data_IF_137189823693
#
_entry.id   IF_137189823693
#
_cell.length_a   1.000
_cell.length_b   1.000
_cell.length_c   1.000
_cell.angle_alpha   90.00
_cell.angle_beta   90.00
_cell.angle_gamma   90.00
#
_symmetry.space_group_name_H-M   'P 1'
#
loop_
_entity.id
_entity.type
_entity.pdbx_description
1 polymer ?
#
# COMPACT_ATOMS: atom_id res chain seq x y z
N UNK A 1 -3.30 4.89 10.10
CA UNK A 1 -2.26 4.28 9.71
C UNK A 1 -2.63 3.41 8.36
N UNK A 2 -2.04 4.40 7.62
CA UNK A 2 -2.00 3.70 6.09
C UNK A 2 -2.31 2.51 6.06
N UNK A 3 -3.52 1.65 5.12
CA UNK A 3 -3.27 0.48 5.33
C UNK A 3 -3.13 -0.25 3.54
N UNK A 4 -2.63 -1.69 3.50
CA UNK A 4 -1.81 -2.20 2.52
C UNK A 4 -2.52 -3.46 1.93
N UNK A 5 -3.12 -3.88 1.24
CA UNK A 5 -3.82 -5.12 1.35
C UNK A 5 -3.20 -6.26 0.15
N UNK A 6 -2.90 -7.35 0.20
CA UNK A 6 -2.05 -8.34 -0.37
C UNK A 6 -3.34 -9.17 -1.17
N UNK A 7 -3.43 -8.84 -2.29
CA UNK A 7 -4.53 -10.00 -3.20
C UNK A 7 -3.46 -10.95 -4.18
N UNK A 8 -4.47 -11.10 -5.00
CA UNK A 8 -4.14 -12.65 -6.18
C UNK A 8 -4.64 -13.84 -5.91
N UNK A 9 -4.79 -14.81 -6.84
CA UNK A 9 -5.04 -15.79 -6.58
C UNK A 9 -4.14 -16.88 -5.67
N UNK A 10 -4.62 -18.08 -5.01
CA UNK A 10 -3.77 -19.01 -4.75
C UNK A 10 -2.30 -19.28 -5.16
N UNK A 11 -1.16 -19.53 -4.65
CA UNK A 11 0.08 -20.58 -4.93
C UNK A 11 0.70 -19.25 -5.65
N UNK A 12 0.23 -17.87 -5.99
CA UNK A 12 0.91 -16.91 -6.12
C UNK A 12 1.98 -16.10 -5.72
N UNK A 13 2.05 -16.64 -4.15
CA UNK A 13 3.16 -16.39 -3.02
C UNK A 13 2.82 -15.37 -2.11
N UNK A 14 1.55 -14.96 -2.34
CA UNK A 14 1.00 -13.97 -1.24
C UNK A 14 1.25 -14.29 0.16
N UNK A 15 0.71 -15.18 0.81
CA UNK A 15 1.29 -15.74 2.38
C UNK A 15 3.08 -15.54 2.59
N UNK A 16 4.37 -15.81 1.56
CA UNK A 16 5.21 -15.79 1.52
C UNK A 16 5.71 -13.74 1.82
N UNK A 17 5.19 -13.31 0.57
CA UNK A 17 5.23 -12.14 0.39
C UNK A 17 4.91 -11.41 1.78
N UNK A 18 3.64 -11.66 2.56
CA UNK A 18 3.23 -11.45 4.14
C UNK A 18 4.58 -11.69 4.91
N UNK A 19 4.81 -12.87 4.86
CA UNK A 19 5.95 -13.13 6.10
C UNK A 19 7.39 -12.29 6.02
N UNK A 20 7.71 -12.01 4.59
CA UNK A 20 8.53 -11.73 4.14
C UNK A 20 8.64 -10.45 4.65
N UNK A 21 7.52 -9.00 4.46
CA UNK A 21 7.01 -8.14 4.57
C UNK A 21 7.29 -7.52 5.93
N UNK A 22 6.61 -8.66 6.87
CA UNK A 22 6.16 -8.64 8.37
C UNK A 22 7.27 -8.78 9.05
N UNK A 23 8.28 -9.90 8.75
CA UNK A 23 9.30 -10.18 9.56
C UNK A 23 10.08 -9.34 9.89
N UNK A 24 9.33 -8.12 11.53
CA UNK A 24 10.20 -7.49 12.35
C UNK A 24 9.41 -8.11 13.17
N UNK A 25 10.52 -7.64 14.56
CA UNK A 25 10.25 -7.99 15.98
C UNK A 25 8.99 -7.16 16.37
N UNK A 26 8.02 -7.01 16.02
CA UNK A 26 6.76 -6.13 16.73
C UNK A 26 6.13 -7.35 17.83
N UNK A 27 6.54 -7.26 18.88
CA UNK A 27 5.12 -7.95 20.07
C UNK A 27 3.54 -7.72 19.33
N UNK A 28 3.26 -8.85 19.23
CA UNK A 28 1.69 -9.08 18.98
C UNK A 28 0.97 -8.53 20.25
N UNK A 29 0.54 -6.74 19.84
CA UNK A 29 0.07 -6.16 20.96
C UNK A 29 -1.59 -6.88 20.55
N UNK A 30 -1.99 -7.35 22.02
CA UNK A 30 -3.52 -7.56 22.33
C UNK A 30 -4.26 -6.59 21.42
N UNK A 31 -4.65 -6.68 20.22
CA UNK A 31 -6.00 -6.03 19.57
C UNK A 31 -7.16 -6.80 19.66
N UNK A 32 -8.09 -6.50 20.68
CA UNK A 32 -9.12 -7.39 20.71
C UNK A 32 -9.95 -7.41 19.78
N UNK A 33 -10.89 -8.30 19.34
CA UNK A 33 -11.60 -8.25 18.02
C UNK A 33 -11.03 -9.25 17.10
N UNK A 34 -10.88 -10.37 16.73
CA UNK A 34 -10.24 -10.84 16.07
C UNK A 34 -11.35 -12.39 15.59
N UNK A 35 -12.15 -12.30 14.84
CA UNK A 35 -13.21 -13.17 14.40
C UNK A 35 -13.34 -13.49 13.21
N UNK A 36 -12.19 -14.15 12.75
CA UNK A 36 -11.69 -15.08 11.39
C UNK A 36 -11.52 -13.85 10.51
N UNK A 37 -10.97 -12.96 10.74
CA UNK A 37 -10.40 -11.62 10.15
C UNK A 37 -8.93 -12.25 9.40
N UNK A 38 -8.92 -11.58 8.25
CA UNK A 38 -7.01 -10.95 7.87
C UNK A 38 -6.23 -11.26 8.29
N UNK A 39 -4.81 -11.80 7.93
CA UNK A 39 -4.18 -11.63 8.71
C UNK A 39 -3.41 -10.26 8.75
N UNK A 40 -3.82 -9.44 9.74
CA UNK A 40 -2.93 -7.88 9.81
C UNK A 40 -1.81 -7.64 10.71
N UNK A 41 -0.97 -7.28 9.81
CA UNK A 41 0.48 -7.23 10.51
C UNK A 41 1.28 -6.02 9.88
N UNK A 42 1.64 -5.57 10.49
CA UNK A 42 2.88 -4.35 10.51
C UNK A 42 3.82 -4.58 9.69
N UNK A 43 3.91 -3.86 8.60
CA UNK A 43 5.34 -3.51 7.52
C UNK A 43 5.65 -2.42 7.67
N UNK A 44 6.73 -1.69 7.05
CA UNK A 44 7.24 -0.76 7.21
C UNK A 44 7.78 -0.23 5.20
N UNK A 45 7.37 1.42 5.03
CA UNK A 45 8.05 1.82 3.76
C UNK A 45 9.52 2.58 4.31
N UNK A 46 9.96 2.47 3.11
CA UNK A 46 11.36 2.89 3.44
C UNK A 46 11.65 4.51 3.04
N UNK A 47 12.12 4.91 3.54
CA UNK A 47 12.64 6.56 3.03
C UNK A 47 13.94 7.28 3.67
N UNK A 48 14.64 8.06 3.17
CA UNK A 48 15.68 8.69 3.55
C UNK A 48 15.31 9.83 4.97
N UNK A 49 16.21 9.26 5.90
CA UNK A 49 16.08 9.63 7.10
C UNK A 49 16.82 10.95 7.35
N UNK A 50 16.32 11.86 7.87
CA UNK A 50 16.74 13.38 7.94
C UNK A 50 18.04 13.63 8.74
N UNK A 51 18.22 12.24 9.73
CA UNK A 51 19.57 12.39 10.41
C UNK A 51 20.42 12.46 9.64
N UNK A 52 20.69 12.16 7.95
CA UNK A 52 21.76 12.52 7.21
C UNK A 52 22.31 13.85 7.13
N UNK A 53 21.61 14.24 7.21
CA UNK A 53 21.75 15.87 7.71
C UNK A 53 22.55 15.99 8.60
N UNK A 54 22.71 15.49 9.51
CA UNK A 54 23.29 15.79 11.29
C UNK A 54 24.64 14.86 11.77
N UNK A 55 25.16 15.52 12.24
CA UNK A 55 26.49 15.00 12.24
C UNK A 55 26.14 13.72 13.21
N UNK A 56 24.86 13.27 13.81
CA UNK A 56 24.99 12.08 14.64
C UNK A 56 23.79 11.94 14.08
N UNK A 57 23.96 10.24 13.81
CA UNK A 57 22.05 9.31 13.29
C UNK A 57 21.09 9.97 14.71
N UNK A 58 19.91 9.63 14.45
CA UNK A 58 18.93 9.72 15.35
C UNK A 58 18.88 8.84 17.10
N UNK A 59 19.97 7.64 16.11
CA UNK A 59 19.46 6.44 17.07
C UNK A 59 18.31 5.71 17.48
N UNK A 60 17.06 6.08 16.70
CA UNK A 60 16.02 5.31 16.46
C UNK A 60 15.88 4.10 15.94
N UNK A 61 14.78 3.29 16.40
CA UNK A 61 14.98 1.59 16.29
C UNK A 61 14.28 1.24 14.70
N UNK A 62 13.63 2.15 14.32
CA UNK A 62 13.25 2.09 13.05
C UNK A 62 13.74 3.30 11.66
N UNK A 63 15.35 3.46 12.34
CA UNK A 63 16.28 4.20 11.42
C UNK A 63 17.72 3.47 11.26
N UNK A 64 18.16 2.61 10.13
CA UNK A 64 18.55 1.79 9.88
C UNK A 64 20.09 2.29 9.14
N UNK A 65 21.21 3.03 9.41
CA UNK A 65 21.94 3.55 8.66
C UNK A 65 21.55 4.71 7.93
N UNK A 66 20.31 5.62 8.38
CA UNK A 66 20.46 6.60 7.56
C UNK A 66 19.06 6.23 6.73
N UNK A 67 18.66 4.66 6.77
CA UNK A 67 17.22 4.49 6.39
C UNK A 67 15.97 4.24 6.85
N UNK A 68 15.25 5.49 6.93
CA UNK A 68 13.66 5.47 7.99
C UNK A 68 12.75 4.58 7.67
N UNK A 69 12.45 3.75 8.06
CA UNK A 69 11.36 2.45 8.08
C UNK A 69 10.23 3.06 8.99
N UNK A 70 9.06 3.49 8.11
CA UNK A 70 7.87 4.05 8.55
C UNK A 70 6.62 3.11 8.33
N UNK A 71 5.70 2.64 9.73
CA UNK A 71 5.09 1.60 9.90
C UNK A 71 3.57 1.74 8.97
N UNK A 72 2.97 0.80 8.41
CA UNK A 72 2.02 0.89 7.43
C UNK A 72 1.67 -0.46 7.95
N UNK A 73 0.12 -0.44 8.09
CA UNK A 73 -0.40 -2.08 8.22
C UNK A 73 -1.02 -2.57 7.24
N UNK A 74 -0.49 -4.13 6.94
CA UNK A 74 -0.51 -4.74 6.04
C UNK A 74 -1.63 -6.01 5.74
N UNK A 75 -2.41 -6.30 5.48
CA UNK A 75 -3.50 -7.02 5.42
C UNK A 75 -3.25 -8.25 3.98
N UNK A 76 -2.90 -9.55 4.59
CA UNK A 76 -2.86 -10.70 3.60
C UNK A 76 -4.66 -11.28 3.39
N UNK A 77 -5.05 -11.01 2.32
CA UNK A 77 -6.46 -11.06 2.02
C UNK A 77 -6.27 -12.43 1.43
N UNK A 78 -7.07 -13.48 1.67
CA UNK A 78 -7.20 -15.01 1.21
C UNK A 78 -6.69 -15.14 -0.24
N UNK A 79 -6.82 -15.83 -0.95
CA UNK A 79 -6.74 -16.37 -2.39
C UNK A 79 -8.04 -15.90 -2.91
N UNK A 80 -7.97 -15.11 -4.29
CA UNK A 80 -9.02 -14.86 -4.97
C UNK A 80 -9.40 -15.69 -6.10
N UNK A 81 -10.52 -16.24 -6.24
CA UNK A 81 -10.78 -17.70 -7.11
C UNK A 81 -12.34 -16.72 -8.18
N UNK A 82 -11.64 -17.26 -9.18
CA UNK A 82 -12.86 -16.96 -10.41
C UNK A 82 -14.61 -17.21 -9.91
N UNK A 83 -15.16 -15.74 -10.18
CA UNK A 83 -16.66 -16.08 -9.63
C UNK A 83 -16.44 -15.59 -8.22
N UNK A 84 -15.54 -14.93 -7.13
CA UNK A 84 -15.75 -14.43 -6.42
C UNK A 84 -16.78 -13.50 -5.72
N UNK A 85 -16.83 -12.39 -6.39
CA UNK A 85 -18.27 -11.27 -7.09
C UNK A 85 -19.43 -12.30 -7.23
N UNK A 86 -19.86 -13.12 -7.42
CA UNK A 86 -21.02 -13.97 -7.45
C UNK A 86 -21.37 -14.24 -5.89
N UNK A 87 -20.29 -14.76 -5.09
CA UNK A 87 -20.22 -15.01 -3.67
C UNK A 87 -19.91 -16.59 -3.72
N UNK A 88 -19.28 -17.26 -4.54
CA UNK A 88 -18.82 -18.47 -4.25
C UNK A 88 -17.62 -18.85 -3.41
N UNK A 89 -18.09 -19.44 -2.65
CA UNK A 89 -16.87 -19.44 -1.62
C UNK A 89 -17.17 -18.42 -0.37
N UNK A 90 -15.69 -18.12 0.42
CA UNK A 90 -15.83 -16.66 1.28
C UNK A 90 -15.79 -15.23 0.66
N UNK A 91 -15.68 -15.46 -0.90
CA UNK A 91 -15.26 -14.56 -2.28
C UNK A 91 -15.68 -13.16 -1.56
N UNK A 92 -16.98 -12.84 -1.39
CA UNK A 92 -17.19 -11.35 -0.89
C UNK A 92 -16.72 -11.00 0.28
N UNK A 93 -16.48 -11.77 1.27
CA UNK A 93 -15.80 -11.09 2.19
C UNK A 93 -14.20 -11.00 2.10
N UNK A 94 -13.76 -11.69 1.40
CA UNK A 94 -12.06 -10.75 0.74
C UNK A 94 -12.85 -9.74 0.01
N UNK A 95 -13.03 -9.36 -0.74
CA UNK A 95 -13.72 -8.44 -1.81
C UNK A 95 -14.24 -6.95 -0.29
N UNK A 96 -14.93 -7.38 1.05
CA UNK A 96 -14.93 -6.74 1.54
C UNK A 96 -13.85 -5.91 2.15
N UNK A 97 -12.95 -6.95 2.69
CA UNK A 97 -11.51 -6.66 3.17
C UNK A 97 -10.55 -5.62 2.67
N UNK A 98 -10.48 -6.07 1.49
CA UNK A 98 -9.42 -5.35 -0.41
C UNK A 98 -9.95 -4.05 -0.21
N UNK A 99 -11.49 -3.83 0.01
CA UNK A 99 -11.96 -2.24 0.38
C UNK A 99 -11.83 -1.47 1.37
N UNK A 100 -11.62 -2.20 2.54
CA UNK A 100 -10.75 -1.65 4.22
C UNK A 100 -9.29 -0.94 3.80
N UNK A 101 -8.91 -1.25 2.74
CA UNK A 101 -7.26 -1.09 2.58
C UNK A 101 -7.39 0.16 1.58
N UNK A 102 -6.09 1.37 1.96
CA UNK A 102 -5.92 2.15 0.76
C UNK A 102 -5.46 1.92 -0.24
N UNK A 103 -4.35 1.14 -0.51
CA UNK A 103 -3.87 0.59 -1.85
C UNK A 103 -3.27 -1.02 -1.96
N UNK A 104 -3.88 -1.47 -3.29
CA UNK A 104 -3.75 -3.09 -3.14
C UNK A 104 -2.85 -3.31 -3.70
N UNK A 105 -2.02 -4.32 -3.36
CA UNK A 105 -0.75 -4.96 -3.72
C UNK A 105 -0.98 -6.36 -4.54
N UNK A 106 -1.27 -6.19 -6.00
CA UNK A 106 -1.93 -7.67 -6.20
C UNK A 106 -0.46 -8.83 -6.77
N UNK A 107 -0.12 -9.53 -6.25
CA UNK A 107 0.60 -10.80 -6.08
C UNK A 107 0.13 -11.38 -7.41
N UNK A 108 1.05 -11.67 -8.40
CA UNK A 108 0.95 -12.35 -9.56
C UNK A 108 2.05 -13.61 -9.59
N UNK A 109 1.72 -14.60 -10.44
CA UNK A 109 3.01 -15.37 -10.49
C UNK A 109 3.45 -15.21 -11.94
N UNK A 110 4.35 -14.44 -12.45
CA UNK A 110 4.87 -14.14 -13.48
C UNK A 110 5.99 -15.56 -14.12
N UNK A 111 6.18 -16.48 -13.44
CA UNK A 111 6.58 -17.37 -13.89
C UNK A 111 5.69 -18.36 -15.17
N UNK A 112 3.97 -18.57 -14.77
CA UNK A 112 3.05 -18.93 -15.45
C UNK A 112 2.64 -20.27 -14.94
N UNK A 113 3.74 -21.00 -13.66
CA UNK A 113 3.74 -21.69 -13.06
C UNK A 113 2.30 -22.09 -12.53
N UNK A 114 1.23 -21.17 -12.66
CA UNK A 114 -0.05 -21.74 -11.60
C UNK A 114 -1.06 -21.22 -12.71
N UNK A 115 -2.14 -22.06 -12.62
CA UNK A 115 -3.66 -21.90 -13.77
C UNK A 115 -4.19 -20.71 -13.03
N UNK A 116 -5.37 -20.23 -13.30
CA UNK A 116 -6.57 -19.68 -12.86
C UNK A 116 -7.06 -19.99 -11.40
N UNK A 117 -7.10 -21.64 -10.97
CA UNK A 117 -7.58 -21.60 -9.80
C UNK A 117 -6.45 -21.63 -8.68
N UNK A 118 -5.29 -21.44 -9.16
CA UNK A 118 -4.08 -21.35 -8.29
C UNK A 118 -3.40 -22.70 -8.92
N UNK A 119 -3.59 -23.90 -9.32
CA UNK A 119 -3.10 -24.73 -9.29
C UNK A 119 -1.56 -25.22 -9.98
N UNK A 120 -1.08 -25.67 -9.48
CA UNK A 120 0.70 -26.23 -10.44
C UNK A 120 0.44 -26.24 -11.52
N UNK A 121 1.30 -25.72 -12.50
CA UNK A 121 1.08 -26.30 -14.18
C UNK A 121 2.86 -25.94 -14.30
N UNK A 122 3.15 -26.17 -15.39
CA UNK A 122 4.31 -26.16 -15.89
C UNK A 122 5.03 -24.41 -16.01
N UNK A 123 5.96 -24.36 -16.01
CA UNK A 123 6.48 -22.36 -16.05
C UNK A 123 6.19 -22.53 -17.70
N UNK A 124 5.12 -21.46 -17.57
CA UNK A 124 5.33 -20.90 -19.20
C UNK A 124 3.86 -21.23 -19.50
N UNK A 125 2.93 -22.05 -19.24
CA UNK A 125 1.88 -22.83 -19.54
C UNK A 125 0.16 -21.68 -19.91
N UNK A 126 0.62 -20.50 -18.01
CA UNK A 126 -0.19 -20.04 -17.76
C UNK A 126 0.00 -18.54 -17.82
N UNK A 127 -1.04 -17.94 -18.64
CA UNK A 127 -0.76 -16.16 -18.73
C UNK A 127 -1.03 -15.24 -17.73
N UNK A 128 0.64 -14.89 -17.25
CA UNK A 128 0.13 -14.18 -15.91
C UNK A 128 -0.60 -12.62 -16.00
N UNK A 129 -0.72 -12.07 -17.41
CA UNK A 129 -1.40 -11.03 -17.26
C UNK A 129 -2.65 -11.24 -17.55
N UNK A 130 -3.28 -12.73 -17.92
CA UNK A 130 -4.82 -12.77 -16.99
C UNK A 130 -5.01 -12.79 -15.48
N UNK A 131 -4.13 -12.79 -14.99
CA UNK A 131 -3.93 -12.87 -13.56
C UNK A 131 -4.35 -11.27 -13.42
N UNK A 132 -3.73 -10.84 -13.33
CA UNK A 132 -4.00 -8.81 -13.58
C UNK A 132 -5.49 -8.41 -14.11
N UNK A 133 -5.68 -8.84 -14.67
CA UNK A 133 -6.93 -8.74 -15.21
C UNK A 133 -8.54 -9.34 -14.52
N UNK A 134 -7.63 -10.39 -14.12
CA UNK A 134 -8.59 -11.07 -13.07
C UNK A 134 -9.21 -10.63 -11.51
N UNK A 135 -8.20 -9.88 -11.09
CA UNK A 135 -8.07 -9.13 -9.60
C UNK A 135 -9.08 -7.92 -10.07
N UNK A 136 -8.44 -7.01 -10.68
CA UNK A 136 -9.67 -5.99 -11.11
C UNK A 136 -11.07 -5.88 -11.76
N UNK A 137 -11.48 -7.28 -12.57
CA UNK A 137 -12.36 -7.61 -12.90
C UNK A 137 -13.28 -8.03 -11.83
N UNK A 138 -12.76 -8.76 -10.88
CA UNK A 138 -13.64 -9.01 -9.65
C UNK A 138 -14.05 -7.83 -8.76
N UNK A 139 -12.90 -7.35 -8.90
CA UNK A 139 -13.03 -5.86 -7.76
C UNK A 139 -14.49 -5.30 -8.33
N UNK A 140 -14.12 -4.87 -9.63
CA UNK A 140 -15.23 -3.80 -10.54
C UNK A 140 -16.55 -4.24 -10.31
N UNK A 141 -16.57 -5.74 -10.69
CA UNK A 141 -18.27 -6.40 -10.80
C UNK A 141 -18.67 -6.93 -9.51
N UNK A 142 -17.59 -6.76 -8.40
CA UNK A 142 -18.44 -6.93 -6.94
C UNK A 142 -18.77 -5.24 -6.72
N UNK A 143 -18.13 -4.45 -6.75
CA UNK A 143 -18.78 -2.37 -6.54
C UNK A 143 -19.85 -2.46 -7.65
N UNK A 144 -19.95 -3.25 -8.81
CA UNK A 144 -21.59 -2.76 -9.20
C UNK A 144 -22.51 -3.25 -8.97
N UNK A 145 -21.93 -4.49 -8.27
CA UNK A 145 -23.04 -5.43 -7.76
C UNK A 145 -23.69 -4.87 -5.77
N UNK A 146 -22.80 -3.50 -5.85
CA UNK A 146 -23.16 -3.12 -4.50
C UNK A 146 -23.90 -1.75 -4.62
N UNK A 147 -23.15 -1.26 -6.06
CA UNK A 147 -24.43 -0.07 -6.79
C UNK A 147 -25.91 -0.46 -7.16
N UNK A 148 -25.92 -2.01 -7.70
CA UNK A 148 -27.37 -2.29 -8.05
C UNK A 148 -28.01 -2.57 -6.90
N UNK A 149 -27.28 -3.49 -6.28
CA UNK A 149 -28.14 -3.80 -5.20
C UNK A 149 -28.92 -2.57 -4.17
N UNK A 150 -28.41 -1.44 -4.22
CA UNK A 150 -28.32 -0.06 -3.59
C UNK A 150 -29.45 1.24 -4.74
N UNK A 151 -29.58 0.41 -5.68
CA UNK A 151 -29.77 1.63 -6.64
C UNK A 151 -31.50 2.17 -6.49
N UNK A 152 -31.99 0.74 -6.24
CA UNK A 152 -33.47 1.38 -5.90
C UNK A 152 -33.68 2.42 -4.78
N UNK A 153 -32.61 2.33 -3.99
CA UNK A 153 -32.79 3.59 -2.57
C UNK A 153 -32.44 5.21 -3.70
N UNK A 154 -31.45 4.95 -4.45
CA UNK A 154 -31.39 6.09 -5.38
C UNK A 154 -32.72 6.22 -6.11
N UNK A 155 -33.24 5.61 -6.91
CA UNK A 155 -34.49 5.28 -7.48
C UNK A 155 -35.61 6.41 -7.16
N UNK A 156 -35.37 6.25 -5.49
CA UNK A 156 -36.22 6.31 -4.90
C UNK A 156 -36.56 7.59 -4.10
N UNK A 157 -35.48 7.91 -3.76
CA UNK A 157 -34.50 9.20 -3.44
C UNK A 157 -34.79 10.41 -4.60
N UNK A 158 -34.72 10.00 -6.02
CA UNK A 158 -34.89 10.98 -7.22
C UNK A 158 -36.04 11.59 -7.66
N UNK A 159 -37.58 11.51 -6.67
CA UNK A 159 -38.26 11.95 -6.56
C UNK A 159 -38.77 13.36 -5.88
N UNK A 160 -37.86 12.99 -4.76
CA UNK A 160 -37.24 14.36 -4.22
C UNK A 160 -36.90 15.69 -4.74
N UNK A 161 -37.82 16.96 -4.66
CA UNK A 161 -37.25 18.33 -5.18
C UNK A 161 -36.20 18.77 -4.80
N UNK A 162 -35.37 18.18 -3.35
CA UNK A 162 -34.14 17.72 -2.73
C UNK A 162 -33.17 17.01 -3.04
N UNK A 163 -33.53 16.43 -3.88
CA UNK A 163 -32.79 15.12 -4.17
C UNK A 163 -30.90 15.70 -5.41
N UNK A 164 -30.19 15.30 -4.84
CA UNK A 164 -28.73 15.69 -5.00
C UNK A 164 -28.09 14.08 -5.40
N UNK A 165 -27.82 13.93 -6.56
CA UNK A 165 -27.12 12.83 -6.76
C UNK A 165 -25.42 12.26 -6.31
N UNK A 166 -25.21 13.41 -6.04
CA UNK A 166 -23.27 13.36 -5.71
C UNK A 166 -23.27 13.21 -4.28
N UNK A 167 -24.49 13.43 -3.35
CA UNK A 167 -24.66 13.13 -2.27
C UNK A 167 -25.49 11.89 -1.77
N UNK A 168 -26.29 11.59 -2.51
CA UNK A 168 -26.58 10.30 -2.24
C UNK A 168 -25.48 8.95 -2.89
N UNK A 169 -24.60 9.33 -3.90
CA UNK A 169 -23.64 8.55 -4.20
C UNK A 169 -22.72 8.56 -3.42
N UNK A 170 -22.30 9.67 -2.76
CA UNK A 170 -20.89 9.60 -1.76
C UNK A 170 -21.70 9.12 -0.66
N UNK A 171 -22.92 9.17 -0.42
CA UNK A 171 -23.31 8.37 0.79
C UNK A 171 -23.55 6.71 1.06
N UNK A 172 -23.35 5.94 -0.56
CA UNK A 172 -23.36 4.68 -1.06
C UNK A 172 -22.10 4.66 -0.82
N UNK A 173 -21.38 5.12 -1.45
CA UNK A 173 -19.72 4.71 -1.78
C UNK A 173 -18.85 4.65 -0.67
N UNK A 174 -19.28 6.00 0.26
CA UNK A 174 -17.91 5.94 1.39
C UNK A 174 -17.30 5.10 2.51
N UNK A 175 -18.53 3.79 2.38
CA UNK A 175 -17.96 2.71 2.85
C UNK A 175 -17.00 1.87 1.86
N UNK A 176 -16.45 2.34 0.72
CA UNK A 176 -15.39 2.25 -0.52
C UNK A 176 -14.19 2.89 -0.07
N UNK A 177 -14.62 4.25 0.63
CA UNK A 177 -13.18 5.17 0.40
C UNK A 177 -13.43 6.05 -0.57
N UNK A 178 -14.87 6.19 -0.93
CA UNK A 178 -15.17 7.27 -2.05
C UNK A 178 -15.36 8.64 -1.10
N UNK A 179 -14.61 10.21 -1.58
CA UNK A 179 -14.83 11.45 -1.68
C UNK A 179 -16.17 11.75 -2.42
N UNK A 180 -16.37 12.90 -1.56
CA UNK A 180 -17.42 14.20 -2.58
C UNK A 180 -16.69 14.58 -3.97
N UNK A 181 -15.36 14.33 -3.85
CA UNK A 181 -14.46 14.51 -4.73
C UNK A 181 -14.05 13.85 -6.17
N UNK A 182 -14.15 12.58 -5.56
CA UNK A 182 -14.47 11.28 -6.16
C UNK A 182 -15.20 11.22 -7.07
N UNK A 183 -16.38 11.27 -6.55
CA UNK A 183 -17.73 11.24 -6.91
C UNK A 183 -18.25 12.17 -8.18
N UNK A 184 -18.33 13.21 -7.48
CA UNK A 184 -18.30 14.61 -8.63
C UNK A 184 -17.52 14.49 -9.37
N UNK A 185 -16.15 13.62 -9.37
CA UNK A 185 -15.18 13.66 -10.79
C UNK A 185 -15.80 12.51 -11.72
N UNK A 186 -15.45 11.70 -10.84
CA UNK A 186 -16.51 10.68 -11.62
C UNK A 186 -17.38 10.85 -12.74
N UNK A 187 -18.84 11.65 -12.31
CA UNK A 187 -19.69 11.80 -12.45
C UNK A 187 -19.78 12.80 -14.04
N UNK A 188 -18.57 13.78 -13.67
CA UNK A 188 -18.60 15.25 -14.42
C UNK A 188 -17.82 14.16 -15.24
N UNK A 189 -16.89 13.15 -15.97
CA UNK A 189 -15.99 12.81 -16.82
C UNK A 189 -16.98 11.55 -17.48
N UNK A 190 -17.93 11.16 -17.00
CA UNK A 190 -18.54 9.87 -17.65
C UNK A 190 -20.05 10.72 -18.23
N UNK A 191 -20.26 10.13 -19.02
CA UNK A 191 -21.85 10.26 -20.01
C UNK A 191 -23.18 9.70 -19.46
N UNK A 192 -24.01 10.13 -18.80
CA UNK A 192 -25.14 9.36 -18.12
C UNK A 192 -26.48 9.90 -18.14
N UNK A 193 -27.93 9.39 -18.17
CA UNK A 193 -28.91 10.26 -18.03
C UNK A 193 -29.02 10.89 -16.97
N UNK A 194 -29.88 12.39 -16.68
CA UNK A 194 -29.71 13.12 -15.59
C UNK A 194 -31.00 12.58 -15.06
N UNK A 195 -31.94 11.56 -15.13
CA UNK A 195 -32.86 10.51 -14.60
C UNK A 195 -32.38 9.29 -13.30
N UNK A 196 -31.70 9.37 -12.72
CA UNK A 196 -31.32 8.46 -11.97
C UNK A 196 -32.07 6.86 -12.81
N UNK A 197 -33.38 6.82 -12.72
CA UNK A 197 -34.08 5.78 -13.15
C UNK A 197 -33.97 5.33 -14.79
N UNK A 198 -33.24 6.54 -15.71
CA UNK A 198 -32.92 5.94 -16.87
C UNK A 198 -31.47 5.05 -17.01
N UNK A 199 -30.81 4.82 -15.88
CA UNK A 199 -29.54 4.27 -15.85
C UNK A 199 -29.80 2.91 -15.91
N UNK A 200 -28.64 2.31 -16.89
CA UNK A 200 -28.25 0.98 -17.21
C UNK A 200 -27.56 0.04 -16.48
N UNK A 201 -27.64 -1.26 -16.46
CA UNK A 201 -26.16 -1.91 -15.85
C UNK A 201 -24.93 -1.23 -16.34
N UNK A 202 -24.70 -1.18 -17.57
CA UNK A 202 -23.15 -0.19 -17.88
C UNK A 202 -23.16 1.01 -17.37
N UNK A 203 -23.96 1.62 -17.27
CA UNK A 203 -23.80 2.79 -16.77
C UNK A 203 -23.74 3.10 -14.70
N UNK A 204 -24.06 2.07 -14.37
CA UNK A 204 -23.71 1.54 -12.54
C UNK A 204 -22.28 0.76 -13.01
N UNK A 205 -22.19 -0.29 -13.81
CA UNK A 205 -20.86 -0.59 -13.97
C UNK A 205 -19.23 0.55 -14.09
N UNK A 206 -19.70 1.14 -15.00
CA UNK A 206 -19.08 1.73 -15.11
C UNK A 206 -18.71 3.31 -14.54
N UNK A 207 -19.47 3.48 -13.26
CA UNK A 207 -19.58 4.34 -12.20
C UNK A 207 -18.85 3.61 -10.86
N UNK A 208 -19.01 2.54 -10.86
CA UNK A 208 -18.48 1.10 -10.14
C UNK A 208 -16.75 1.28 -10.53
N UNK A 209 -16.69 1.07 -11.76
CA UNK A 209 -15.18 1.13 -12.35
C UNK A 209 -14.43 1.91 -11.92
N UNK A 210 -14.96 3.37 -12.28
CA UNK A 210 -13.93 4.72 -12.23
C UNK A 210 -13.86 4.87 -10.98
N UNK A 211 -14.99 4.89 -9.61
CA UNK A 211 -14.94 5.02 -8.50
C UNK A 211 -13.51 3.71 -8.19
N UNK A 212 -13.62 2.43 -7.91
CA UNK A 212 -12.68 1.72 -7.93
C UNK A 212 -11.15 2.32 -8.33
N UNK A 213 -11.27 2.68 -9.44
CA UNK A 213 -9.70 2.85 -9.96
C UNK A 213 -9.00 4.24 -9.21
N UNK A 214 -9.97 4.91 -8.24
CA UNK A 214 -9.88 6.48 -7.70
C UNK A 214 -9.11 6.42 -6.26
N UNK A 215 -10.02 4.71 -5.47
CA UNK A 215 -10.22 4.52 -4.18
C UNK A 215 -9.37 3.42 -3.78
N UNK A 216 -9.33 2.40 -4.52
CA UNK A 216 -8.58 1.26 -4.72
C UNK A 216 -7.50 1.11 -5.80
N UNK A 217 -6.37 1.97 -5.83
CA UNK A 217 -5.17 1.55 -6.71
C UNK A 217 -4.69 0.41 -6.71
N UNK A 218 -3.60 0.37 -7.74
CA UNK A 218 -3.32 -1.41 -7.59
C UNK A 218 -1.84 -1.17 -7.99
N UNK A 219 -0.92 -1.54 -7.15
CA UNK A 219 0.43 -2.15 -7.75
C UNK A 219 0.47 -3.40 -8.05
N UNK A 220 1.09 -4.33 -9.63
CA UNK A 220 1.16 -5.65 -9.84
C UNK A 220 2.88 -5.81 -9.40
N UNK A 221 2.86 -6.88 -8.32
CA UNK A 221 3.69 -7.41 -8.18
C UNK A 221 3.76 -9.05 -8.57
N UNK A 222 5.18 -8.90 -9.95
CA UNK A 222 5.05 -9.88 -10.59
C UNK A 222 6.25 -10.56 -9.97
N UNK A 223 5.47 -11.40 -8.93
CA UNK A 223 6.23 -12.49 -7.95
C UNK A 223 6.78 -13.71 -8.62
N UNK A 224 7.97 -14.75 -8.00
CA UNK A 224 8.83 -15.57 -8.56
C UNK A 224 9.41 -14.87 -10.04
N UNK A 225 9.72 -13.69 -10.20
CA UNK A 225 11.08 -13.25 -10.93
C UNK A 225 12.35 -14.00 -11.08
N UNK A 226 12.77 -14.60 -10.34
CA UNK A 226 13.57 -15.75 -10.06
C UNK A 226 13.47 -16.84 -11.01
N UNK A 227 12.22 -17.43 -11.34
CA UNK A 227 12.41 -18.69 -12.15
C UNK A 227 11.15 -18.10 -13.76
N UNK A 228 11.16 -16.54 -13.70
CA UNK A 228 9.64 -16.46 -14.59
C UNK A 228 10.43 -16.03 -15.96
N UNK A 229 9.58 -16.69 -16.52
CA UNK A 229 10.23 -16.29 -18.39
C UNK A 229 10.49 -14.82 -18.30
N UNK A 230 11.42 -14.50 -19.08
CA UNK A 230 11.76 -12.75 -19.00
C UNK A 230 10.41 -11.64 -19.63
N UNK A 231 9.90 -12.79 -20.77
CA UNK A 231 8.96 -12.33 -21.57
C UNK A 231 7.96 -11.75 -20.42
N UNK A 232 7.51 -12.74 -19.72
CA UNK A 232 6.18 -12.60 -18.66
C UNK A 232 6.28 -11.15 -18.08
N UNK A 233 7.58 -10.93 -17.31
CA UNK A 233 8.16 -9.63 -16.71
C UNK A 233 7.53 -8.63 -17.77
N UNK A 234 7.95 -8.64 -18.65
CA UNK A 234 7.88 -7.23 -19.85
C UNK A 234 6.57 -7.01 -20.32
N UNK A 235 5.40 -8.31 -20.32
CA UNK A 235 4.26 -8.58 -20.46
C UNK A 235 3.26 -8.03 -19.61
N UNK A 236 4.15 -8.25 -18.44
CA UNK A 236 3.17 -7.73 -17.21
C UNK A 236 3.47 -5.96 -16.98
N UNK A 237 4.91 -5.36 -17.50
CA UNK A 237 5.12 -4.06 -17.28
C UNK A 237 4.07 -3.29 -18.19
N UNK A 238 3.94 -3.86 -19.37
CA UNK A 238 3.31 -3.30 -20.42
C UNK A 238 1.60 -3.48 -20.01
N UNK A 239 1.54 -4.10 -19.35
CA UNK A 239 -0.08 -4.71 -19.23
C UNK A 239 -0.75 -3.74 -17.80
N UNK A 240 -0.14 -3.47 -16.62
CA UNK A 240 -0.41 -2.44 -15.94
C UNK A 240 0.41 -0.95 -15.22
N UNK A 241 -0.11 -0.37 -14.82
CA UNK A 241 0.83 0.68 -14.38
C UNK A 241 1.94 1.29 -13.88
N UNK A 242 1.82 0.56 -13.04
CA UNK A 242 2.92 -0.11 -12.04
C UNK A 242 3.08 -1.53 -11.63
N UNK A 243 3.95 -1.66 -12.32
CA UNK A 243 4.64 -3.25 -11.54
C UNK A 243 6.02 -3.49 -11.12
N UNK A 244 6.09 -4.18 -10.65
CA UNK A 244 7.38 -4.55 -9.47
C UNK A 244 7.83 -6.05 -9.88
N UNK A 245 8.64 -6.58 -10.14
CA UNK A 245 9.28 -8.11 -10.19
C UNK A 245 9.94 -7.95 -8.74
N UNK A 246 9.48 -9.15 -8.41
CA UNK A 246 9.89 -9.73 -6.76
C UNK A 246 10.03 -10.59 -6.97
N UNK A 247 10.81 -11.41 -5.81
CA UNK A 247 11.11 -12.57 -5.54
C UNK A 247 10.63 -12.38 -3.67
N UNK A 248 9.68 -12.87 -3.35
CA UNK A 248 9.46 -13.09 -2.03
C UNK A 248 9.71 -13.92 -1.26
N UNK A 249 10.11 -15.24 -2.21
CA UNK A 249 10.88 -16.73 -1.13
C UNK A 249 12.17 -15.88 -1.13
N UNK A 250 13.02 -15.10 -2.07
CA UNK A 250 14.10 -14.78 -2.06
C UNK A 250 14.14 -13.72 -1.15
N UNK A 251 13.37 -12.66 -0.30
CA UNK A 251 13.49 -11.51 0.31
C UNK A 251 13.33 -12.13 1.98
N UNK A 252 12.32 -13.57 1.87
CA UNK A 252 11.99 -14.50 3.03
C UNK A 252 13.44 -15.00 3.66
N UNK A 253 14.55 -15.62 2.35
CA UNK A 253 15.58 -16.04 2.72
C UNK A 253 16.56 -15.00 3.35
N UNK A 254 16.80 -13.97 2.77
CA UNK A 254 17.71 -12.96 3.15
C UNK A 254 17.73 -12.36 4.31
N UNK A 255 16.50 -12.20 4.86
CA UNK A 255 15.62 -11.73 5.83
C UNK A 255 16.51 -13.20 7.37
N UNK A 256 15.83 -14.00 6.89
CA UNK A 256 16.29 -14.84 7.82
C UNK A 256 18.20 -15.27 7.85
N UNK A 257 18.71 -15.10 6.59
CA UNK A 257 20.26 -15.08 7.22
C UNK A 257 20.71 -13.68 7.80
N UNK A 258 20.10 -12.33 7.44
CA UNK A 258 20.33 -11.32 8.11
C UNK A 258 20.53 -11.77 9.53
N UNK A 259 18.87 -12.40 10.03
CA UNK A 259 18.83 -12.31 11.79
C UNK A 259 19.86 -13.89 12.32
N UNK A 260 20.16 -14.80 11.01
CA UNK A 260 21.09 -15.59 11.66
C UNK A 260 22.60 -14.83 12.03
N UNK A 261 22.94 -13.73 10.88
CA UNK A 261 24.21 -12.90 11.07
C UNK A 261 24.62 -13.88 9.90
N UNK A 262 24.30 -14.08 8.97
CA UNK A 262 24.69 -15.06 7.85
C UNK A 262 25.54 -13.87 6.54
N UNK A 263 24.33 -13.23 6.25
CA UNK A 263 24.43 -11.95 5.98
C UNK A 263 24.06 -10.49 6.05
N UNK A 264 24.93 -9.29 5.66
CA UNK A 264 24.51 -8.00 5.86
C UNK A 264 23.64 -7.39 4.92
N UNK A 265 22.33 -7.28 5.04
CA UNK A 265 21.25 -7.14 4.56
C UNK A 265 19.65 -5.83 5.16
N UNK A 266 19.95 -4.89 4.46
CA UNK A 266 18.58 -4.12 5.47
C UNK A 266 17.45 -4.26 4.02
N UNK A 267 15.99 -4.78 4.40
CA UNK A 267 15.03 -4.98 3.52
C UNK A 267 15.08 -3.50 2.52
N UNK A 268 15.20 -4.06 1.17
CA UNK A 268 15.21 -2.69 0.04
C UNK A 268 16.36 -2.55 -0.55
N UNK A 269 17.71 -3.18 -0.22
CA UNK A 269 18.16 -2.94 -0.56
C UNK A 269 19.12 -3.33 -1.49
N UNK A 270 20.02 -2.83 -2.62
CA UNK A 270 19.86 -3.71 -4.06
C UNK A 270 21.28 -4.66 -3.81
N UNK A 271 21.88 -5.15 -2.57
CA UNK A 271 22.98 -6.18 -2.96
C UNK A 271 22.88 -6.50 -1.11
N UNK A 272 23.61 -7.00 -0.69
CA UNK A 272 23.85 -7.78 0.21
C UNK A 272 25.59 -8.56 0.49
N UNK A 273 25.32 -8.51 1.75
CA UNK A 273 26.75 -9.03 2.34
C UNK A 273 27.08 -10.03 2.79
N UNK A 274 27.95 -11.16 2.29
CA UNK A 274 27.98 -12.39 2.88
C UNK A 274 28.79 -12.00 4.25
N UNK A 275 28.50 -12.47 5.60
CA UNK A 275 29.64 -11.90 6.93
C UNK A 275 30.32 -13.32 7.26
N UNK A 276 29.99 -14.62 6.71
CA UNK A 276 30.53 -15.83 6.97
C UNK A 276 30.85 -17.32 6.21
N UNK A 277 30.91 -18.28 6.14
CA UNK A 277 31.27 -19.22 5.19
C UNK A 277 29.73 -20.05 5.84
N UNK A 278 29.17 -20.13 4.25
CA UNK A 278 27.82 -20.39 3.77
C UNK A 278 28.35 -21.98 3.25
N UNK A 279 27.27 -22.88 3.49
CA UNK A 279 27.25 -24.52 2.33
C UNK A 279 27.58 -23.78 0.83
N UNK A 280 27.90 -24.72 0.09
CA UNK A 280 27.53 -24.24 -1.28
C UNK A 280 26.23 -24.36 -1.77
N UNK A 281 25.24 -25.20 -1.24
CA UNK A 281 23.84 -25.37 -1.49
C UNK A 281 23.00 -23.50 -0.76
N UNK A 282 23.54 -23.28 0.44
CA UNK A 282 23.27 -21.76 0.55
C UNK A 282 23.61 -20.83 -0.66
N UNK A 283 24.99 -20.71 -0.60
CA UNK A 283 25.88 -19.93 -1.69
C UNK A 283 25.27 -20.36 -3.01
N UNK A 284 24.49 -20.99 -3.53
CA UNK A 284 23.44 -21.43 -4.84
C UNK A 284 22.61 -20.62 -4.54
N UNK A 285 21.72 -20.57 -3.67
CA UNK A 285 20.79 -20.41 -3.57
C UNK A 285 20.59 -18.24 -3.00
N UNK A 286 21.51 -17.71 -2.44
CA UNK A 286 21.94 -16.40 -2.68
C UNK A 286 22.91 -16.06 -3.84
N UNK A 287 23.07 -16.42 -4.47
CA UNK A 287 23.40 -16.66 -6.05
C UNK A 287 22.67 -16.40 -7.27
N UNK A 288 21.38 -16.79 -6.64
CA UNK A 288 19.92 -16.67 -7.41
C UNK A 288 19.14 -15.68 -7.08
N UNK A 289 19.62 -14.85 -5.57
CA UNK A 289 18.61 -13.95 -5.19
C UNK A 289 19.23 -12.87 -5.19
N UNK A 290 20.52 -12.98 -5.60
CA UNK A 290 21.94 -11.96 -6.14
C UNK A 290 21.43 -11.63 -7.78
N UNK A 291 21.31 -12.48 -8.74
CA UNK A 291 20.96 -12.14 -10.01
C UNK A 291 19.82 -11.91 -10.22
N UNK A 292 18.61 -11.99 -9.37
CA UNK A 292 17.17 -11.61 -9.28
C UNK A 292 17.65 -9.45 -8.83
N UNK A 293 18.51 -9.77 -7.79
CA UNK A 293 18.79 -7.80 -7.34
C UNK A 293 19.45 -7.01 -8.43
N UNK A 294 20.93 -8.02 -8.90
CA UNK A 294 21.49 -6.99 -9.76
C UNK A 294 20.42 -6.67 -11.49
N UNK A 295 19.38 -7.76 -11.74
CA UNK A 295 18.49 -7.18 -12.67
C UNK A 295 17.56 -6.24 -12.32
N UNK A 296 16.92 -6.12 -10.94
CA UNK A 296 15.82 -5.14 -10.42
C UNK A 296 16.02 -4.49 -9.53
N UNK A 297 17.71 -3.86 -9.15
CA UNK A 297 17.84 -3.50 -8.26
C UNK A 297 17.20 -3.54 -6.81
N UNK A 298 17.30 -4.79 -6.77
CA UNK A 298 16.55 -5.51 -4.92
C UNK A 298 15.66 -6.39 -5.33
N UNK A 299 14.68 -7.25 -4.26
CA UNK A 299 14.29 -8.36 -4.38
C UNK A 299 12.63 -8.04 -4.38
N UNK A 300 12.71 -6.41 -4.77
CA UNK A 300 11.33 -6.09 -5.14
C UNK A 300 10.09 -6.18 -4.41
N UNK A 301 9.83 -7.06 -2.91
CA UNK A 301 9.20 -6.76 -1.89
C UNK A 301 8.64 -5.39 -0.90
N UNK A 302 10.41 -5.15 -0.72
CA UNK A 302 10.08 -3.68 -0.14
C UNK A 302 9.74 -2.52 -0.88
N UNK A 303 10.43 -2.09 -2.39
CA UNK A 303 9.75 -1.73 -3.63
C UNK A 303 8.38 -1.31 -3.68
N UNK A 304 8.00 -2.86 -3.88
CA UNK A 304 6.37 -3.08 -4.07
C UNK A 304 5.62 -1.73 -2.95
N UNK A 305 6.14 -1.81 -1.55
CA UNK A 305 5.36 -1.39 -0.22
C UNK A 305 5.99 0.18 -1.01
N UNK A 306 6.99 0.33 -0.86
CA UNK A 306 7.70 1.90 -1.23
C UNK A 306 6.77 2.59 -2.31
N UNK A 307 6.55 1.74 -3.30
CA UNK A 307 6.06 2.13 -4.75
C UNK A 307 4.25 2.38 -4.32
N UNK A 308 3.54 1.91 -3.87
CA UNK A 308 2.48 1.60 -3.49
C UNK A 308 2.25 3.23 -2.52
N UNK A 309 2.78 3.21 -1.64
CA UNK A 309 2.96 4.42 -0.76
C UNK A 309 3.85 5.81 -1.52
N UNK A 310 4.33 5.65 -1.78
CA UNK A 310 4.85 6.83 -2.09
C UNK A 310 4.36 7.49 -3.66
N UNK A 311 4.64 6.50 -4.33
CA UNK A 311 4.26 6.72 -6.06
C UNK A 311 3.01 6.63 -6.35
N UNK A 312 2.49 5.70 -5.88
CA UNK A 312 0.82 5.32 -6.06
C UNK A 312 -0.02 6.20 -4.87
N UNK A 313 0.20 6.29 -4.08
CA UNK A 313 -0.47 7.02 -3.19
C UNK A 313 -0.43 8.64 -3.16
N UNK A 314 0.84 9.16 -3.87
CA UNK A 314 1.52 10.37 -3.62
C UNK A 314 2.05 10.72 -2.09
N UNK A 315 2.14 9.52 -1.10
CA UNK A 315 2.46 10.10 0.00
C UNK A 315 4.04 10.79 0.02
N UNK A 316 3.93 11.69 1.77
CA UNK A 316 5.08 11.93 1.73
C UNK A 316 5.62 11.41 3.33
N UNK A 317 6.95 11.50 3.47
CA UNK A 317 7.09 11.42 5.04
C UNK A 317 7.90 12.88 5.93
N UNK A 318 6.80 13.08 7.22
CA UNK A 318 6.93 14.19 7.91
C UNK A 318 7.67 13.74 9.15
N UNK A 319 8.68 15.06 10.08
CA UNK A 319 9.47 14.57 11.39
C UNK A 319 8.66 15.27 11.87
N UNK A 320 8.18 15.08 12.82
CA UNK A 320 7.38 16.21 13.94
C UNK A 320 8.32 16.49 15.29
N UNK A 321 8.93 17.45 15.18
CA UNK A 321 9.92 17.75 16.72
C UNK A 321 9.62 18.60 17.65
N UNK A 322 9.99 19.02 18.85
CA UNK A 322 9.21 19.54 20.06
C UNK A 322 10.90 20.40 19.83
N UNK A 323 12.12 20.06 19.56
CA UNK A 323 13.17 21.51 19.56
C UNK A 323 13.51 21.29 17.95
N UNK A 324 13.91 22.70 17.53
CA UNK A 324 14.14 22.79 16.38
C UNK A 324 15.60 22.71 15.90
N UNK A 325 15.90 23.21 17.06
CA UNK A 325 17.55 23.29 16.67
C UNK A 325 17.99 21.67 17.47
N UNK A 326 17.21 20.62 17.99
CA UNK A 326 17.98 19.33 18.24
C UNK A 326 17.76 18.65 17.57
N UNK A 327 16.51 18.86 16.88
CA UNK A 327 15.51 17.51 16.10
C UNK A 327 14.90 16.64 17.22
N UNK A 328 14.59 17.35 18.27
CA UNK A 328 14.44 15.79 19.63
C UNK A 328 12.91 16.26 20.43
N UNK A 329 12.40 15.29 20.75
CA UNK A 329 11.31 15.44 21.69
C UNK A 329 11.47 15.83 22.95
N UNK A 330 10.35 16.03 23.56
CA UNK A 330 10.52 16.71 25.38
C UNK A 330 11.19 15.34 26.34
N UNK A 331 11.55 14.44 25.49
CA UNK A 331 12.51 13.09 26.14
C UNK A 331 14.17 13.55 26.03
N UNK A 332 14.62 14.25 24.89
CA UNK A 332 15.70 13.88 23.95
C UNK A 332 15.96 12.93 22.93
N UNK A 333 14.75 12.56 22.64
CA UNK A 333 15.07 11.52 21.32
C UNK A 333 14.83 11.92 20.41
N UNK A 334 16.12 11.93 19.48
CA UNK A 334 16.10 12.62 18.07
C UNK A 334 15.02 12.00 16.75
N UNK A 335 14.58 13.00 16.03
CA UNK A 335 13.14 12.57 15.01
C UNK A 335 12.54 10.96 15.46
N UNK A 336 11.91 11.29 16.62
CA UNK A 336 11.02 10.01 17.45
C UNK A 336 10.10 9.98 16.56
N UNK A 337 9.58 10.34 16.26
CA UNK A 337 7.84 10.04 15.00
C UNK A 337 8.54 10.35 13.55
N UNK A 338 7.79 9.45 12.59
CA UNK A 338 7.96 9.53 11.31
C UNK A 338 6.13 9.67 10.64
N UNK A 339 5.75 10.35 9.93
CA UNK A 339 4.51 10.08 9.72
C UNK A 339 4.02 10.20 8.24
N UNK A 340 3.45 9.54 7.64
CA UNK A 340 2.93 8.99 6.22
C UNK A 340 1.64 10.11 6.14
N UNK A 341 1.60 11.88 5.68
CA UNK A 341 0.83 12.22 5.11
C UNK A 341 0.53 12.55 3.80
N UNK A 342 -0.47 12.86 2.58
CA UNK A 342 -0.93 12.94 1.64
C UNK A 342 -0.16 14.09 1.14
N UNK A 343 0.39 13.85 -0.32
CA UNK A 343 0.81 15.30 -1.07
C UNK A 343 -0.11 16.22 -1.16
N UNK A 344 0.74 17.73 -0.97
CA UNK A 344 -0.28 19.15 -0.27
C UNK A 344 -0.27 19.04 0.91
N UNK A 345 -0.30 18.70 1.96
CA UNK A 345 -0.93 18.54 3.07
C UNK A 345 0.75 19.33 4.04
N UNK A 346 -0.36 20.34 4.80
CA UNK A 346 0.25 21.39 5.83
C UNK A 346 0.61 20.53 7.15
N UNK A 347 1.34 21.95 7.70
CA UNK A 347 1.72 21.68 9.14
C UNK A 347 0.59 21.71 9.97
N UNK A 348 -0.33 22.19 10.09
CA UNK A 348 -1.86 21.60 10.23
C UNK A 348 -2.25 20.15 10.33
N UNK A 349 -2.15 19.87 9.07
CA UNK A 349 -2.15 18.14 8.77
C UNK A 349 -1.79 18.03 9.73
N UNK A 350 -0.08 17.37 9.56
CA UNK A 350 0.74 17.08 10.70
C UNK A 350 0.67 17.04 12.06
N UNK A 351 0.43 18.21 12.17
CA UNK A 351 -0.29 18.89 14.01
C UNK A 351 -1.61 17.83 14.49
N UNK A 352 -2.66 17.50 13.09
CA UNK A 352 -3.48 16.40 13.24
C UNK A 352 -3.20 14.79 13.54
N UNK A 353 -1.89 14.51 12.52
CA UNK A 353 -1.35 13.15 12.24
C UNK A 353 -0.93 13.00 13.56
N UNK A 354 -0.27 13.79 13.92
CA UNK A 354 0.61 13.53 16.02
C UNK A 354 -0.69 13.59 17.14
N UNK A 355 -1.57 14.14 17.02
CA UNK A 355 -2.64 14.22 17.77
C UNK A 355 -4.13 15.51 17.69
N UNK A 356 -4.97 14.82 17.89
CA UNK A 356 -6.29 15.97 17.80
C UNK A 356 -5.96 17.13 18.42
N UNK A 357 -6.00 17.23 19.48
CA UNK A 357 -5.38 18.30 20.73
C UNK A 357 -4.16 19.19 20.26
N UNK A 358 -3.41 18.64 19.36
CA UNK A 358 -2.20 19.61 19.20
C UNK A 358 -2.39 20.13 17.64
N UNK A 359 -3.77 19.98 16.97
CA UNK A 359 -4.06 19.83 15.49
C UNK A 359 -5.42 20.96 15.86
N UNK A 360 -6.15 21.03 16.99
CA UNK A 360 -6.70 21.69 17.67
C UNK A 360 -6.25 23.31 18.10
N UNK A 361 -5.44 23.29 18.92
CA UNK A 361 -4.63 24.33 19.83
C UNK A 361 -3.55 24.74 18.94
N UNK A 362 -3.46 24.24 17.25
CA UNK A 362 -2.72 24.57 16.75
C UNK A 362 -2.32 26.00 16.42
N UNK A 363 -1.25 26.43 16.76
CA UNK A 363 -0.44 28.20 16.31
C UNK A 363 0.37 28.82 15.40
N UNK A 364 1.32 27.74 15.37
CA UNK A 364 2.24 27.93 14.14
C UNK A 364 3.53 26.76 13.82
N UNK A 365 4.09 26.73 12.86
CA UNK A 365 4.80 25.70 12.67
C UNK A 365 6.30 26.52 12.45
N UNK A 366 7.42 25.92 12.00
CA UNK A 366 8.70 26.08 12.63
C UNK A 366 9.38 25.01 11.53
N UNK A 367 10.21 25.53 10.33
CA UNK A 367 11.47 24.16 9.65
C UNK A 367 12.32 24.28 10.15
N UNK A 368 12.77 23.00 11.09
CA UNK A 368 13.68 22.82 12.00
C UNK A 368 14.78 22.87 11.42
N UNK A 369 14.88 22.52 9.95
CA UNK A 369 16.31 22.66 8.66
C UNK A 369 16.82 24.31 8.50
N UNK A 370 15.58 24.87 8.89
CA UNK A 370 15.82 26.35 8.18
C UNK A 370 15.95 27.59 9.22
N UNK A 371 15.98 26.91 10.18
CA UNK A 371 15.27 27.63 11.59
C UNK A 371 14.39 28.77 11.31
N UNK A 372 13.39 28.59 10.81
CA UNK A 372 12.59 29.64 10.31
C UNK A 372 10.76 29.50 10.41
N UNK A 373 10.08 29.86 10.81
CA UNK A 373 8.49 29.84 10.62
C UNK A 373 8.23 29.57 9.68
N UNK A 374 7.49 28.68 8.95
CA UNK A 374 6.09 28.22 7.69
C UNK A 374 4.98 28.88 8.20
N UNK A 375 4.40 28.91 6.84
CA UNK A 375 2.98 29.65 6.26
C UNK A 375 2.07 28.19 6.71
N UNK A 376 1.16 29.09 7.74
CA UNK A 376 0.28 27.72 7.34
C UNK A 376 -0.19 27.32 6.42
N UNK A 377 -0.54 27.85 4.84
CA UNK A 377 -0.79 27.05 4.07
C UNK A 377 0.76 26.70 3.49
N UNK A 378 2.11 26.71 3.98
CA UNK A 378 3.17 25.53 3.39
C UNK A 378 2.91 24.33 2.86
N UNK A 379 2.90 23.82 1.91
CA UNK A 379 2.62 22.31 1.38
C UNK A 379 4.33 21.72 2.02
N UNK A 380 3.76 20.76 2.49
CA UNK A 380 4.97 19.97 3.15
C UNK A 380 5.68 18.93 2.01
N UNK A 381 7.01 18.70 2.30
CA UNK A 381 8.16 17.77 1.49
C UNK A 381 8.52 16.62 2.15
N UNK A 382 8.67 15.68 1.21
CA UNK A 382 9.59 14.21 1.91
C UNK A 382 10.84 14.89 2.66
N UNK A 383 10.83 14.18 3.68
CA UNK A 383 11.86 14.30 5.04
C UNK A 383 11.79 15.66 5.77
N UNK A 384 10.27 16.54 5.94
CA UNK A 384 10.30 17.83 6.20
C UNK A 384 10.40 17.53 7.81
N UNK A 385 11.07 18.15 8.00
CA UNK A 385 11.35 18.57 10.18
C UNK A 385 10.76 19.39 10.46
N UNK A 386 9.49 18.92 11.39
CA UNK A 386 8.76 20.74 11.88
C UNK A 386 8.61 20.42 12.72
N UNK A 387 8.69 21.38 13.71
CA UNK A 387 8.65 21.79 14.90
C UNK A 387 6.74 22.57 15.43
N UNK A 388 6.05 21.70 15.54
CA UNK A 388 4.50 22.45 15.83
C UNK A 388 4.42 22.96 17.57
N UNK A 389 4.14 24.49 16.71
CA UNK A 389 3.46 24.66 18.64
C UNK A 389 2.25 24.93 18.41
N UNK A 390 1.67 24.42 19.89
CA UNK A 390 0.46 24.17 19.88
C UNK A 390 -0.23 24.89 21.29
N UNK A 391 -1.14 25.35 21.50
CA UNK A 391 -1.61 26.18 23.13
C UNK A 391 -1.51 24.87 24.08
N UNK A 392 -1.44 24.04 23.41
CA UNK A 392 -1.72 22.71 24.62
C UNK A 392 -0.83 21.99 25.48
#
# INVERSE_FOLDING_TARGET
>A
MLSVALAGKPNAGKSTFYTAATESEVDVGNYPFTTIDANRGVSYVRTDCPCLDRAERCGDEHCRDGKRYVPVELLDVAGLVPGAHEGRGLGNQFLDELTNADVILNVVDASGGTNEEGEPVEIGDHDPVEDVDFVETELDLWLASIVDRNWEAVERASRSPEFDLDEVLTDMLTGVGATPKDVATVLREMSYPEDPIAWTDDHRETLAREIRLRTKPIVVVANKADIAPPENVERLREAAEIVVPATADGELGLRRAADAGVVDYDPGDDDFRILGDVSDDQREGLEQIRDVMDEWDGTGVQQALDRAVYDLLDMLTAYPVQSESKWTDGQGNVLPDAFLLPDGSTPKDLAYAVHSDIGEGYLHAVDAREDRRISDDHELSEGDVVKIVSSN
#
